data_IF_294786648527
#
_entry.id   IF_294786648527
#
_cell.length_a   1.000
_cell.length_b   1.000
_cell.length_c   1.000
_cell.angle_alpha   90.00
_cell.angle_beta   90.00
_cell.angle_gamma   90.00
#
_symmetry.space_group_name_H-M   'P 1'
#
loop_
_entity.id
_entity.type
_entity.pdbx_description
1 polymer ?
#
# COMPACT_ATOMS: atom_id res chain seq x y z
N UNK A 1 -20.81 8.41 -22.09
CA UNK A 1 -20.08 7.45 -20.96
C UNK A 1 -19.91 8.44 -19.79
N UNK A 2 -19.58 9.73 -19.88
CA UNK A 2 -19.13 10.26 -19.33
C UNK A 2 -20.42 10.90 -18.08
N UNK A 3 -21.32 11.06 -18.35
CA UNK A 3 -23.15 11.50 -18.02
C UNK A 3 -23.49 9.74 -16.49
N UNK A 4 -23.03 9.29 -17.08
CA UNK A 4 -23.55 7.79 -16.21
C UNK A 4 -22.01 7.56 -15.45
N UNK A 5 -20.94 7.61 -15.80
CA UNK A 5 -19.48 8.28 -14.34
C UNK A 5 -20.10 9.36 -13.51
N UNK A 6 -20.61 10.57 -14.11
CA UNK A 6 -20.97 11.35 -13.30
C UNK A 6 -22.16 11.06 -12.36
N UNK A 7 -23.23 10.54 -12.72
CA UNK A 7 -24.29 9.94 -11.90
C UNK A 7 -23.47 9.17 -10.90
N UNK A 8 -23.11 8.20 -10.96
CA UNK A 8 -22.68 6.95 -10.03
C UNK A 8 -21.58 8.00 -9.19
N UNK A 9 -21.04 8.93 -9.45
CA UNK A 9 -20.07 9.62 -8.26
C UNK A 9 -20.71 10.87 -7.75
N UNK A 10 -22.03 11.36 -8.39
CA UNK A 10 -23.00 12.15 -7.53
C UNK A 10 -23.75 11.54 -6.66
N UNK A 11 -24.36 10.61 -7.00
CA UNK A 11 -25.72 9.65 -6.37
C UNK A 11 -25.42 8.33 -6.61
N UNK A 12 -25.03 7.78 -6.86
CA UNK A 12 -24.91 6.34 -7.27
C UNK A 12 -23.79 5.84 -6.02
N UNK A 13 -23.52 4.44 -6.55
CA UNK A 13 -22.31 3.70 -5.61
C UNK A 13 -21.48 3.82 -5.20
N UNK A 14 -20.89 4.95 -6.53
CA UNK A 14 -19.30 5.23 -6.52
C UNK A 14 -19.44 6.48 -5.67
N UNK A 15 -20.25 6.86 -5.30
CA UNK A 15 -20.15 8.25 -4.33
C UNK A 15 -19.14 8.35 -3.13
N UNK A 16 -19.03 7.10 -2.37
CA UNK A 16 -18.22 7.13 -1.37
C UNK A 16 -16.98 6.09 -1.71
N UNK A 17 -16.64 5.83 -3.09
CA UNK A 17 -15.69 4.53 -3.21
C UNK A 17 -14.32 5.22 -2.46
N UNK A 18 -13.62 3.87 -2.17
CA UNK A 18 -12.87 3.52 -0.85
C UNK A 18 -11.49 4.39 -1.87
N UNK A 19 -11.60 3.97 -3.04
CA UNK A 19 -10.36 4.37 -3.77
C UNK A 19 -9.96 6.25 -3.63
N UNK A 20 -11.47 6.90 -3.18
CA UNK A 20 -11.17 8.48 -3.01
C UNK A 20 -10.37 8.88 -1.59
N UNK A 21 -10.54 7.89 -0.52
CA UNK A 21 -9.57 7.84 0.27
C UNK A 21 -8.18 6.96 1.18
N UNK A 22 -8.31 5.62 0.24
CA UNK A 22 -7.41 4.91 0.06
C UNK A 22 -6.89 4.25 -0.67
N UNK A 23 -6.77 5.81 -2.33
CA UNK A 23 -6.18 5.52 -3.38
C UNK A 23 -4.89 4.95 -3.34
N UNK A 24 -3.95 4.45 -3.85
CA UNK A 24 -2.59 3.85 -3.82
C UNK A 24 -1.66 5.16 -3.92
N UNK A 25 -1.89 6.27 -4.57
CA UNK A 25 -1.27 7.18 -4.73
C UNK A 25 -0.88 8.21 -3.50
N UNK A 26 -1.77 7.70 -2.38
CA UNK A 26 -2.36 8.58 -1.33
C UNK A 26 -1.41 7.67 0.00
N UNK A 27 -1.30 6.50 -0.20
CA UNK A 27 -0.54 5.22 0.72
C UNK A 27 0.91 5.29 1.18
N UNK A 28 1.34 6.66 0.90
CA UNK A 28 2.76 6.89 1.37
C UNK A 28 2.28 7.49 2.42
N UNK A 29 3.68 7.43 3.71
CA UNK A 29 4.66 8.08 4.76
C UNK A 29 4.43 9.50 4.45
N UNK A 30 3.77 10.40 5.07
CA UNK A 30 3.67 12.05 5.17
C UNK A 30 5.34 12.43 5.12
N UNK A 31 5.70 11.57 6.22
CA UNK A 31 7.22 12.18 6.69
C UNK A 31 8.35 11.44 5.19
N UNK A 32 7.48 10.47 4.55
CA UNK A 32 8.74 10.40 3.22
C UNK A 32 9.51 11.04 2.33
N UNK A 33 10.73 10.29 2.00
CA UNK A 33 11.47 11.40 1.09
C UNK A 33 10.63 11.24 -0.44
N UNK A 34 11.37 12.06 -1.26
CA UNK A 34 10.79 12.31 -2.79
C UNK A 34 10.89 11.18 -3.42
N UNK A 35 11.93 9.83 -2.79
CA UNK A 35 12.56 8.90 -3.49
C UNK A 35 11.63 7.58 -2.81
N UNK A 36 11.19 7.56 -1.56
CA UNK A 36 10.86 7.06 -0.80
C UNK A 36 9.28 6.43 -0.97
N UNK A 37 8.45 7.95 -1.18
CA UNK A 37 6.93 8.11 -1.50
C UNK A 37 7.34 7.27 -2.85
N UNK A 38 7.78 7.46 -3.94
CA UNK A 38 7.44 7.16 -5.47
C UNK A 38 7.49 5.66 -5.23
N UNK A 39 8.53 5.06 -4.05
CA UNK A 39 8.60 3.53 -3.77
C UNK A 39 7.04 3.24 -3.18
N UNK A 40 7.06 3.85 -1.85
CA UNK A 40 5.91 3.13 -1.65
C UNK A 40 4.46 3.29 -2.49
N UNK A 41 4.44 4.07 -3.35
CA UNK A 41 3.52 4.09 -4.08
C UNK A 41 3.43 2.43 -5.22
N UNK A 42 4.82 2.71 -5.62
CA UNK A 42 4.53 1.36 -6.24
C UNK A 42 4.49 0.20 -5.59
N UNK A 43 4.97 -0.14 -4.23
CA UNK A 43 4.59 -1.12 -3.74
C UNK A 43 3.01 -1.43 -3.16
N UNK A 44 2.29 0.13 -3.01
CA UNK A 44 0.96 0.04 -3.38
C UNK A 44 0.34 -0.59 -4.52
N UNK A 45 0.45 0.10 -5.42
CA UNK A 45 0.20 -0.25 -6.59
C UNK A 45 0.33 -2.16 -6.96
N UNK A 46 1.77 -2.54 -6.44
CA UNK A 46 1.86 -4.19 -7.07
C UNK A 46 0.89 -4.82 -5.62
N UNK A 47 0.66 -4.08 -4.72
CA UNK A 47 -0.38 -5.07 -3.60
C UNK A 47 -1.78 -4.90 -4.02
N UNK A 48 -2.12 -3.75 -4.75
CA UNK A 48 -3.50 -3.30 -5.11
C UNK A 48 -3.82 -4.81 -6.02
N UNK A 49 -3.12 -5.04 -7.15
CA UNK A 49 -3.70 -6.24 -7.77
C UNK A 49 -4.62 -7.33 -7.33
N UNK A 50 -6.01 -7.29 -7.22
CA UNK A 50 -7.25 -7.97 -6.97
C UNK A 50 -7.27 -8.40 -5.44
N UNK A 51 -6.80 -7.01 -4.83
CA UNK A 51 -7.12 -6.75 -3.40
C UNK A 51 -7.61 -5.32 -3.56
N UNK A 52 -8.62 -5.25 -2.15
CA UNK A 52 -9.43 -4.01 -2.00
C UNK A 52 -9.18 -3.40 -1.54
N UNK A 53 -9.19 -2.19 -1.57
CA UNK A 53 -8.38 -0.86 -1.29
C UNK A 53 -8.18 -0.80 -0.10
N UNK A 54 -9.41 -0.76 0.89
CA UNK A 54 -9.09 -0.79 2.22
C UNK A 54 -8.26 -2.07 3.14
N UNK A 55 -8.10 -3.47 1.96
CA UNK A 55 -7.40 -4.60 2.62
C UNK A 55 -5.74 -4.09 2.43
N UNK A 56 -5.75 -3.29 1.18
CA UNK A 56 -4.32 -2.47 0.81
C UNK A 56 -4.09 -1.64 1.81
N UNK A 57 -4.33 -0.54 2.37
CA UNK A 57 -4.37 0.47 2.96
C UNK A 57 -3.99 0.04 4.33
N UNK A 58 -4.81 -1.03 4.90
CA UNK A 58 -4.02 -1.72 6.01
C UNK A 58 -2.60 -2.34 6.00
N UNK A 59 -2.24 -3.14 4.76
CA UNK A 59 -1.26 -3.83 4.37
C UNK A 59 0.12 -2.90 4.37
N UNK A 60 -0.46 -1.91 3.70
CA UNK A 60 0.93 -0.60 3.82
C UNK A 60 0.86 0.31 5.01
N UNK A 61 -0.68 0.13 6.19
CA UNK A 61 0.12 0.51 8.00
C UNK A 61 1.04 -0.30 8.42
N UNK A 62 0.61 -1.94 8.04
CA UNK A 62 1.62 -2.26 8.60
C UNK A 62 3.26 -2.70 7.97
N UNK A 63 3.39 -2.09 6.98
CA UNK A 63 4.71 -1.95 6.07
C UNK A 63 5.47 -1.02 6.42
N UNK A 64 4.81 0.01 6.73
CA UNK A 64 5.40 1.25 7.51
C UNK A 64 5.83 1.57 9.07
N UNK A 65 4.86 0.71 9.77
CA UNK A 65 5.12 0.79 11.52
C UNK A 65 5.55 -0.73 12.14
N UNK A 66 5.70 -1.43 10.76
CA UNK A 66 6.23 -3.08 11.55
C UNK A 66 7.72 -3.56 10.72
N UNK A 67 7.71 -2.84 9.57
CA UNK A 67 8.42 -3.42 8.68
C UNK A 67 10.12 -2.78 9.31
N UNK A 68 11.25 -4.11 9.94
CA UNK A 68 12.35 -4.08 10.71
C UNK A 68 13.43 -3.30 9.86
N UNK A 69 14.14 -2.50 10.17
CA UNK A 69 15.36 -1.94 9.81
C UNK A 69 16.33 -2.94 9.42
N UNK A 70 16.65 -2.44 7.98
CA UNK A 70 18.11 -3.52 7.85
C UNK A 70 19.27 -3.41 8.46
N UNK A 71 19.72 -2.58 9.29
CA UNK A 71 20.40 -2.32 10.32
C UNK A 71 20.49 -1.90 11.68
N UNK A 72 21.16 -2.16 12.29
CA UNK A 72 20.75 -1.35 13.51
C UNK A 72 21.00 0.07 13.60
N UNK A 73 20.58 1.17 14.30
CA UNK A 73 20.58 2.10 13.98
C UNK A 73 19.81 3.15 12.82
N UNK A 74 19.35 2.16 11.78
CA UNK A 74 18.67 2.66 10.39
C UNK A 74 17.04 2.86 11.00
N UNK A 75 16.48 3.66 10.50
CA UNK A 75 14.91 3.91 10.52
C UNK A 75 13.98 2.96 10.31
N UNK A 76 13.42 2.54 10.62
CA UNK A 76 12.02 1.40 10.23
C UNK A 76 11.08 1.90 9.48
N UNK A 77 10.59 0.77 8.92
CA UNK A 77 9.14 1.19 7.68
C UNK A 77 9.53 0.73 6.48
N UNK A 78 8.52 1.32 5.43
CA UNK A 78 8.74 0.78 3.92
C UNK A 78 9.49 1.93 3.75
N UNK A 79 11.09 1.34 3.48
CA UNK A 79 11.91 2.12 2.32
C UNK A 79 12.63 0.66 1.28
N UNK A 80 13.71 1.37 0.58
CA UNK A 80 14.14 0.34 -0.42
C UNK A 80 14.51 -0.92 0.59
N UNK A 81 15.71 -0.54 1.22
CA UNK A 81 16.81 -1.07 2.21
C UNK A 81 16.00 -2.24 2.97
N UNK A 82 14.99 -1.48 3.94
CA UNK A 82 14.20 -2.49 4.28
C UNK A 82 13.56 -3.58 3.89
N UNK A 83 13.29 -3.39 2.36
CA UNK A 83 12.30 -4.62 1.53
C UNK A 83 13.74 -5.36 1.11
N UNK A 84 14.66 -5.18 0.93
CA UNK A 84 15.44 -5.79 0.07
C UNK A 84 16.49 -6.80 1.42
N UNK A 85 16.14 -6.21 2.45
CA UNK A 85 16.93 -6.68 3.61
C UNK A 85 15.63 -8.24 4.98
N UNK A 86 14.93 -7.69 4.39
CA UNK A 86 13.90 -8.60 5.25
C UNK A 86 13.39 -10.06 5.28
N UNK A 87 13.34 -10.82 5.84
CA UNK A 87 13.45 -11.96 5.79
C UNK A 87 11.83 -12.51 5.07
N UNK A 88 11.70 -13.24 3.67
CA UNK A 88 10.22 -13.16 2.79
C UNK A 88 9.35 -13.61 3.85
N UNK A 89 9.71 -14.59 4.50
CA UNK A 89 8.51 -15.38 5.89
C UNK A 89 7.99 -13.68 6.45
N UNK A 90 8.96 -13.18 6.99
CA UNK A 90 8.61 -11.55 7.55
C UNK A 90 7.53 -10.84 6.91
N UNK A 91 8.02 -10.55 5.75
CA UNK A 91 7.47 -9.60 4.63
C UNK A 91 6.31 -10.75 4.39
N UNK A 92 5.90 -12.02 4.10
CA UNK A 92 4.61 -12.10 3.67
C UNK A 92 3.63 -12.37 5.10
N UNK A 93 4.17 -12.68 6.00
CA UNK A 93 3.11 -12.18 7.30
C UNK A 93 2.74 -10.74 7.59
N UNK A 94 3.21 -9.63 7.25
CA UNK A 94 3.13 -8.64 6.71
C UNK A 94 2.11 -7.96 5.52
N UNK A 95 2.06 -8.68 5.00
CA UNK A 95 1.50 -8.46 3.62
C UNK A 95 -0.03 -9.35 3.55
N UNK A 96 -0.01 -10.62 4.79
CA UNK A 96 -0.75 -11.23 4.58
C UNK A 96 -2.00 -11.42 4.40
N UNK A 97 -2.68 -10.29 4.48
CA UNK A 97 -4.36 -9.81 3.90
C UNK A 97 -4.89 -9.38 2.61
N UNK A 98 -3.29 -9.32 2.42
CA UNK A 98 -3.17 -8.92 -0.14
C UNK A 98 -3.51 -10.31 -0.32
N UNK A 99 -4.79 -10.40 -1.40
CA UNK A 99 -4.94 -11.04 -1.97
C UNK A 99 -3.23 -11.86 -2.92
N UNK A 100 -3.13 -13.53 -3.17
CA UNK A 100 -2.23 -13.80 -3.26
C UNK A 100 -0.77 -13.24 -2.83
N UNK A 101 -0.68 -13.32 -2.05
CA UNK A 101 0.57 -12.51 -0.84
C UNK A 101 1.47 -13.14 -1.17
N UNK A 102 1.41 -15.08 -1.43
CA UNK A 102 2.67 -15.66 -1.66
C UNK A 102 3.32 -15.06 -2.75
N UNK A 103 2.55 -14.71 -4.05
CA UNK A 103 3.26 -14.49 -5.35
C UNK A 103 3.53 -12.88 -5.26
N UNK A 104 3.33 -12.05 -4.20
CA UNK A 104 3.94 -11.12 -3.57
C UNK A 104 4.79 -10.91 -2.89
N UNK A 105 5.55 -11.93 -2.63
CA UNK A 105 6.64 -12.40 -1.74
C UNK A 105 7.57 -12.44 -2.01
#
# INVERSE_FOLDING_TARGET
MYELVRQMRLCGPARDAAVDTMGCERLFSPTASDRDRRFQILISLMMSSQTKDAVNAVAMGRLHDELPPHEAGAPPGLNLENILAVEPAKLNELIRVVGFHNNKT
#
